data_IF_918269381083
#
_entry.id   IF_918269381083
#
_cell.length_a   1.000
_cell.length_b   1.000
_cell.length_c   1.000
_cell.angle_alpha   90.00
_cell.angle_beta   90.00
_cell.angle_gamma   90.00
#
_symmetry.space_group_name_H-M   'P 1'
#
loop_
_entity.id
_entity.type
_entity.pdbx_description
1 polymer ?
#
# COMPACT_ATOMS: atom_id res chain seq x y z
N UNK A 1 -5.20 -7.41 -21.53
CA UNK A 1 -4.15 -7.86 -20.68
C UNK A 1 -4.19 -8.61 -19.13
N UNK A 2 -3.58 -9.73 -18.98
CA UNK A 2 -4.03 -10.21 -18.18
C UNK A 2 -3.37 -10.30 -16.95
N UNK A 3 -3.72 -8.82 -16.23
CA UNK A 3 -3.49 -8.76 -14.90
C UNK A 3 -4.27 -9.46 -13.86
N UNK A 4 -3.46 -10.29 -12.80
CA UNK A 4 -4.22 -10.36 -11.04
C UNK A 4 -4.52 -9.42 -10.70
N UNK A 5 -6.10 -9.00 -10.27
CA UNK A 5 -6.37 -8.25 -9.46
C UNK A 5 -6.09 -8.84 -7.76
N UNK A 6 -5.39 -7.91 -6.89
CA UNK A 6 -5.13 -8.29 -5.40
C UNK A 6 -5.37 -7.17 -4.29
N UNK A 7 -5.46 -7.66 -3.54
CA UNK A 7 -5.79 -6.94 -1.93
C UNK A 7 -4.61 -6.74 -1.28
N UNK A 8 -3.92 -6.06 -0.39
CA UNK A 8 -2.74 -6.22 0.20
C UNK A 8 -3.07 -5.11 1.33
N UNK A 9 -2.01 -5.77 2.76
CA UNK A 9 -2.59 -5.49 4.17
C UNK A 9 -2.48 -3.50 4.20
N UNK A 10 -3.73 -2.98 4.77
CA UNK A 10 -3.85 -1.68 4.44
C UNK A 10 -3.21 -1.36 6.24
N UNK A 11 -2.96 -2.51 7.35
CA UNK A 11 -2.27 -2.08 8.49
C UNK A 11 -1.24 -3.44 8.06
N UNK A 12 -0.13 -2.18 8.56
CA UNK A 12 1.33 -3.07 8.31
C UNK A 12 2.36 -2.53 9.59
N UNK A 13 2.93 -3.69 10.27
CA UNK A 13 3.66 -3.38 11.01
C UNK A 13 5.28 -2.17 10.82
N UNK A 14 5.28 -1.95 9.65
CA UNK A 14 6.21 -1.26 8.98
C UNK A 14 6.08 -0.33 8.09
N UNK A 15 5.52 1.03 7.86
CA UNK A 15 5.27 1.46 6.69
C UNK A 15 6.82 1.68 5.51
N UNK A 16 6.02 1.22 4.55
CA UNK A 16 7.14 1.48 3.15
C UNK A 16 6.77 1.73 1.97
N UNK A 17 7.11 1.62 0.41
CA UNK A 17 6.74 2.03 -0.94
C UNK A 17 6.39 3.60 -1.24
N UNK A 18 6.49 4.07 -0.25
CA UNK A 18 7.01 5.50 -0.49
C UNK A 18 7.36 6.60 0.79
N UNK A 19 7.96 8.00 0.27
CA UNK A 19 8.34 8.60 1.34
C UNK A 19 7.43 9.72 1.65
N UNK A 20 6.37 8.95 2.66
CA UNK A 20 5.68 9.46 3.19
C UNK A 20 5.83 9.31 4.98
N UNK A 21 5.21 10.07 5.59
CA UNK A 21 4.49 10.37 7.03
C UNK A 21 3.72 9.56 6.78
N UNK A 22 3.20 8.40 7.78
CA UNK A 22 2.47 7.39 7.53
C UNK A 22 1.12 8.30 9.56
N UNK A 23 -0.02 7.42 9.08
CA UNK A 23 -1.02 7.51 9.96
C UNK A 23 -0.58 6.20 11.25
N UNK A 24 -0.57 6.47 12.83
CA UNK A 24 0.04 5.24 13.49
C UNK A 24 -1.02 5.06 13.90
N UNK A 25 -1.58 3.34 14.25
CA UNK A 25 -2.69 3.27 15.35
C UNK A 25 -1.84 1.74 16.11
N UNK A 26 -2.85 1.56 16.50
CA UNK A 26 -2.35 0.86 18.02
C UNK A 26 -3.29 -0.72 17.77
N UNK A 27 -2.35 -1.69 17.80
CA UNK A 27 -3.53 -3.58 18.33
C UNK A 27 -3.58 -3.55 19.29
N UNK A 28 -4.80 -3.40 19.83
CA UNK A 28 -5.17 -4.29 21.09
C UNK A 28 -4.63 -6.09 21.75
N UNK A 29 -4.86 -5.93 20.67
CA UNK A 29 -4.89 -7.76 20.81
C UNK A 29 -3.25 -8.46 20.52
N UNK A 30 -2.37 -7.51 19.92
CA UNK A 30 -0.89 -7.96 19.90
C UNK A 30 0.09 -6.82 20.28
N UNK A 31 -0.80 -6.09 21.25
CA UNK A 31 0.09 -4.84 21.87
C UNK A 31 1.39 -4.47 21.08
N UNK A 32 0.79 -3.91 20.11
CA UNK A 32 2.03 -3.23 19.47
C UNK A 32 1.57 -2.14 18.08
N UNK A 33 2.24 -1.43 17.65
CA UNK A 33 1.75 -0.19 16.73
C UNK A 33 1.68 -0.71 15.70
N UNK A 34 0.73 -0.46 14.73
CA UNK A 34 0.66 -0.39 13.50
C UNK A 34 0.41 0.60 12.46
N UNK A 35 0.44 0.59 11.31
CA UNK A 35 1.02 1.81 10.24
C UNK A 35 0.06 1.49 9.00
N UNK A 36 -0.90 2.84 8.84
CA UNK A 36 -1.50 2.90 7.87
C UNK A 36 -0.77 2.81 6.55
N UNK A 37 -0.99 1.80 5.49
CA UNK A 37 -0.17 1.62 4.23
C UNK A 37 -0.20 3.21 4.02
N UNK A 38 1.06 3.30 3.00
CA UNK A 38 1.75 5.20 2.53
C UNK A 38 1.49 4.70 0.88
N UNK A 39 2.18 3.29 0.36
CA UNK A 39 1.72 2.60 -0.45
C UNK A 39 1.74 0.96 -0.41
N UNK A 40 0.97 0.28 -1.53
CA UNK A 40 1.36 -1.11 -1.63
C UNK A 40 2.36 -1.45 -2.47
N UNK A 41 3.07 -0.63 -2.83
CA UNK A 41 4.65 -1.26 -4.12
C UNK A 41 4.98 -2.75 -3.17
N UNK A 42 5.37 -2.57 -1.77
CA UNK A 42 6.42 -3.69 -1.65
C UNK A 42 5.70 -5.36 -1.40
N UNK A 43 4.13 -5.11 -1.34
CA UNK A 43 3.21 -6.67 -0.95
C UNK A 43 3.35 -6.65 -1.99
N UNK A 44 3.18 -5.85 -3.75
CA UNK A 44 2.89 -6.17 -4.97
C UNK A 44 3.77 -6.78 -5.77
N UNK A 45 5.55 -6.45 -5.09
CA UNK A 45 6.67 -6.61 -5.42
C UNK A 45 6.75 -8.23 -4.74
N UNK A 46 6.23 -8.77 -3.91
CA UNK A 46 6.51 -10.16 -2.88
C UNK A 46 5.49 -11.13 -3.91
N UNK A 47 4.31 -10.43 -4.58
CA UNK A 47 3.62 -10.83 -5.56
C UNK A 47 4.28 -11.50 -6.51
N UNK A 48 4.58 -10.83 -7.33
CA UNK A 48 5.62 -10.52 -8.32
C UNK A 48 7.04 -11.84 -7.93
N UNK A 49 7.69 -11.39 -7.10
CA UNK A 49 8.53 -12.82 -6.08
C UNK A 49 8.00 -13.81 -6.26
N UNK A 50 6.65 -14.14 -5.70
CA UNK A 50 5.69 -15.07 -5.47
C UNK A 50 5.47 -15.85 -6.62
N UNK A 51 5.45 -15.33 -7.89
CA UNK A 51 5.37 -15.93 -9.24
C UNK A 51 3.97 -15.52 -10.00
N UNK A 52 3.36 -14.39 -9.42
CA UNK A 52 1.97 -13.70 -9.84
C UNK A 52 2.79 -12.51 -10.88
N UNK A 53 3.32 -13.10 -12.31
CA UNK A 53 4.02 -12.02 -13.29
C UNK A 53 3.22 -10.99 -13.57
N UNK A 54 1.98 -10.21 -13.13
CA UNK A 54 0.70 -9.52 -13.57
C UNK A 54 0.23 -9.43 -12.72
N UNK A 55 0.41 -8.67 -11.59
CA UNK A 55 -0.50 -7.95 -10.62
C UNK A 55 -1.14 -6.96 -10.73
N UNK A 56 -2.33 -6.55 -10.10
CA UNK A 56 -2.15 -4.21 -9.98
C UNK A 56 -3.39 -5.25 -8.64
N UNK A 57 -2.94 -4.05 -7.96
CA UNK A 57 -4.36 -3.32 -6.94
C UNK A 57 -4.66 -1.98 -7.37
N UNK A 58 -6.09 -2.04 -6.56
CA UNK A 58 -6.62 -0.64 -6.77
C UNK A 58 -7.29 0.14 -5.69
N UNK A 59 -6.64 0.67 -4.45
CA UNK A 59 -7.34 0.91 -3.83
C UNK A 59 -6.43 2.12 -2.67
N UNK A 60 -7.02 2.32 -1.04
CA UNK A 60 -6.86 3.59 -0.65
C UNK A 60 -5.34 3.62 -0.27
N UNK A 61 -4.75 4.75 -0.14
CA UNK A 61 -3.48 4.54 0.56
C UNK A 61 -3.79 6.15 1.38
N UNK A 62 -3.07 6.22 2.87
CA UNK A 62 -3.04 7.25 3.76
C UNK A 62 -2.13 7.68 4.21
N UNK A 63 -1.72 8.98 3.84
CA UNK A 63 -0.70 10.24 4.00
C UNK A 63 -1.07 10.83 5.24
N UNK A 64 -0.33 11.28 6.48
CA UNK A 64 -0.29 12.01 7.43
C UNK A 64 0.65 13.35 6.86
N UNK A 65 -0.06 14.15 5.93
CA UNK A 65 0.64 15.21 5.70
C UNK A 65 -0.26 16.65 5.71
N UNK A 66 0.02 17.42 5.06
CA UNK A 66 -0.89 18.34 4.85
C UNK A 66 -1.81 18.52 3.86
N UNK A 67 -3.28 19.03 4.09
CA UNK A 67 -3.85 19.04 3.17
C UNK A 67 -4.15 20.24 2.08
N UNK A 68 -4.56 20.06 0.81
CA UNK A 68 -4.89 21.10 -0.07
C UNK A 68 -5.98 20.52 -1.28
N UNK A 69 -6.16 20.99 -2.09
CA UNK A 69 -6.81 21.37 -3.20
C UNK A 69 -6.39 19.74 -3.84
N UNK A 70 -5.23 19.43 -4.06
CA UNK A 70 -4.61 18.23 -4.38
C UNK A 70 -4.15 17.27 -3.82
N UNK A 71 -3.99 17.67 -2.27
CA UNK A 71 -3.53 16.38 -1.41
C UNK A 71 -5.18 16.16 -0.13
N UNK A 72 -5.43 14.90 -0.47
CA UNK A 72 -6.15 14.03 -0.13
C UNK A 72 -5.45 13.26 1.50
N UNK A 73 -5.50 13.15 2.70
CA UNK A 73 -4.67 12.47 3.50
C UNK A 73 -5.19 11.29 3.28
N UNK A 74 -6.34 10.54 2.89
CA UNK A 74 -7.06 9.26 2.29
C UNK A 74 -7.35 9.35 0.63
N UNK A 75 -6.92 8.27 -0.53
CA UNK A 75 -6.78 8.39 -1.65
C UNK A 75 -7.12 7.46 -2.11
N UNK A 76 -7.45 6.98 -3.40
CA UNK A 76 -7.77 6.10 -4.02
C UNK A 76 -6.38 5.71 -5.29
N UNK A 77 -5.68 4.84 -5.26
CA UNK A 77 -4.68 4.76 -6.22
C UNK A 77 -4.65 3.60 -7.03
N UNK A 78 -4.18 3.73 -8.05
CA UNK A 78 -3.88 2.43 -9.00
C UNK A 78 -2.60 1.87 -9.12
N UNK A 79 -1.89 0.88 -8.62
CA UNK A 79 -0.94 0.71 -9.10
C UNK A 79 -0.60 -0.94 -9.71
N UNK A 80 0.51 -1.15 -10.23
CA UNK A 80 0.16 -2.66 -10.93
C UNK A 80 2.02 -2.86 -11.11
N UNK A 81 2.24 -4.05 -11.29
CA UNK A 81 3.63 -4.56 -11.35
C UNK A 81 3.42 -5.74 -12.85
N UNK A 82 4.46 -5.57 -13.29
CA UNK A 82 4.72 -6.50 -14.61
C UNK A 82 6.01 -7.27 -14.52
N UNK A 83 6.10 -8.41 -14.40
CA UNK A 83 7.51 -9.02 -14.89
C UNK A 83 8.06 -8.65 -16.22
N UNK A 84 9.33 -8.59 -16.51
CA UNK A 84 9.79 -8.22 -17.83
C UNK A 84 8.85 -7.02 -18.58
N UNK A 85 7.90 -6.61 -18.06
CA UNK A 85 6.95 -5.41 -18.25
C UNK A 85 7.86 -4.22 -18.73
#
# INVERSE_FOLDING_TARGET
RDFLEVETPMLQTLAGGAAARPFVTHSNALDSDLYLRIAPELFLKRCVVGGFDRVFELNRNFRNEGADSTHSPEFAMLETYQAYG
#
